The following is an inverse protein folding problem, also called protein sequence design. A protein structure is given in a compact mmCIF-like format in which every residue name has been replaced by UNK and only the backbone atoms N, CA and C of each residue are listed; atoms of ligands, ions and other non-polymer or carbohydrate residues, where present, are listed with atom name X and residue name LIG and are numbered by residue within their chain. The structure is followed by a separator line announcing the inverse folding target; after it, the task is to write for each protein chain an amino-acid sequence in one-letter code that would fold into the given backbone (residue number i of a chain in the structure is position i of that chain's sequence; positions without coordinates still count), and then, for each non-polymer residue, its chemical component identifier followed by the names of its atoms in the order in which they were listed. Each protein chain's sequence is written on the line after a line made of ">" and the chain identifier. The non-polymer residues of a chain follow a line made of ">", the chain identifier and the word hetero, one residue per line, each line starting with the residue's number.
data_IF_582215233438
#
_entry.id   IF_582215233438
#
_cell.length_a   1.000
_cell.length_b   1.000
_cell.length_c   1.000
_cell.angle_alpha   90.00
_cell.angle_beta   90.00
_cell.angle_gamma   90.00
#
_symmetry.space_group_name_H-M   'P 1'
#
loop_
_entity.id
_entity.type
_entity.pdbx_description
1 polymer ?
#
# COMPACT_ATOMS: atom_id res chain seq x y z
N UNK A 1 -29.17 0.18 7.77
CA UNK A 1 -28.65 1.89 8.16
C UNK A 1 -27.28 1.79 8.79
N UNK A 2 -26.23 0.52 8.01
CA UNK A 2 -24.80 0.31 8.63
C UNK A 2 -24.37 1.73 8.28
N UNK A 3 -23.67 2.32 9.26
CA UNK A 3 -22.36 3.28 9.00
C UNK A 3 -21.74 2.90 8.33
N UNK A 4 -21.30 3.28 7.14
CA UNK A 4 -19.92 2.83 6.46
C UNK A 4 -18.73 3.84 7.65
N UNK A 5 -17.96 2.98 7.82
CA UNK A 5 -16.80 3.67 8.33
C UNK A 5 -16.22 4.91 7.99
N UNK A 6 -17.10 6.42 7.84
CA UNK A 6 -15.99 7.42 7.57
C UNK A 6 -14.72 7.61 8.22
N UNK A 7 -13.76 7.61 7.34
CA UNK A 7 -12.33 7.35 7.53
C UNK A 7 -12.14 8.73 7.72
N UNK A 8 -12.38 9.23 8.79
CA UNK A 8 -12.22 10.80 9.20
C UNK A 8 -10.99 10.57 8.85
N UNK A 9 -10.58 12.25 8.03
CA UNK A 9 -10.05 12.96 7.56
C UNK A 9 -9.57 13.57 8.79
N UNK A 10 -9.46 13.25 10.44
CA UNK A 10 -9.41 14.19 11.09
C UNK A 10 -7.46 14.85 10.81
N UNK A 11 -7.04 15.90 11.06
CA UNK A 11 -6.05 16.48 10.40
C UNK A 11 -4.60 15.39 11.08
N UNK A 12 -4.09 14.78 10.48
CA UNK A 12 -3.07 13.95 10.72
C UNK A 12 -1.88 14.93 10.60
N UNK A 13 -0.85 14.61 12.07
CA UNK A 13 -0.24 15.51 12.89
C UNK A 13 0.72 15.82 11.58
N UNK A 14 1.14 16.87 11.21
CA UNK A 14 2.10 16.89 10.35
C UNK A 14 3.50 16.45 10.10
N UNK A 15 3.79 15.63 11.62
CA UNK A 15 5.09 14.53 11.63
C UNK A 15 4.83 12.91 10.91
N UNK A 16 2.67 12.86 11.14
CA UNK A 16 2.57 11.53 10.13
C UNK A 16 2.77 11.81 8.79
N UNK A 17 2.69 12.84 8.64
CA UNK A 17 2.49 13.09 6.81
C UNK A 17 3.68 13.04 6.07
N UNK A 18 4.96 13.66 7.14
CA UNK A 18 6.10 13.48 6.80
C UNK A 18 6.57 12.42 6.63
N UNK A 19 6.35 11.72 7.76
CA UNK A 19 6.50 9.96 7.63
C UNK A 19 6.39 8.96 6.47
N UNK A 20 4.96 9.19 6.03
CA UNK A 20 4.16 8.84 4.82
C UNK A 20 4.72 8.98 3.71
N UNK A 21 5.53 10.19 3.17
CA UNK A 21 6.07 10.59 2.07
C UNK A 21 7.08 10.17 2.19
N UNK A 22 7.99 9.66 2.91
CA UNK A 22 9.58 8.75 3.58
C UNK A 22 8.93 7.48 2.62
N UNK A 23 8.09 6.67 3.39
CA UNK A 23 7.42 5.65 3.24
C UNK A 23 7.18 5.03 1.77
N UNK A 24 6.09 5.90 1.34
CA UNK A 24 5.57 6.23 0.00
C UNK A 24 7.41 6.21 -0.72
N UNK A 25 7.97 7.24 -0.71
CA UNK A 25 9.43 7.11 -2.04
C UNK A 25 10.15 5.70 -1.22
N UNK A 26 10.12 4.96 -0.48
CA UNK A 26 10.77 3.90 0.01
C UNK A 26 10.25 2.61 -1.25
N UNK A 27 8.77 2.68 -0.80
CA UNK A 27 8.07 2.12 -1.39
C UNK A 27 8.29 1.88 -2.92
N UNK A 28 7.75 3.07 -3.63
CA UNK A 28 7.82 3.12 -5.00
C UNK A 28 9.24 3.11 -5.36
N UNK A 29 10.42 3.34 -5.14
CA UNK A 29 11.96 2.91 -5.68
C UNK A 29 11.94 1.40 -5.38
N UNK A 30 11.37 0.41 -4.19
CA UNK A 30 11.09 -0.67 -4.62
C UNK A 30 10.37 -1.31 -5.57
N UNK A 31 9.34 -0.80 -5.94
CA UNK A 31 8.48 -1.45 -6.98
C UNK A 31 8.85 -0.63 -8.44
N UNK A 32 9.48 -0.07 -8.31
CA UNK A 32 10.02 0.70 -10.13
C UNK A 32 11.75 0.37 -10.17
N UNK A 33 11.92 -0.04 -9.33
CA UNK A 33 13.29 0.19 -9.76
C UNK A 33 14.35 -1.23 -9.44
N UNK A 34 13.87 -2.04 -7.94
CA UNK A 34 14.17 -3.38 -8.01
C UNK A 34 13.15 -4.41 -8.26
N UNK A 35 12.21 -3.83 -8.66
CA UNK A 35 11.29 -5.29 -9.92
C UNK A 35 11.91 -5.15 -11.29
N UNK A 36 12.58 -4.42 -11.31
CA UNK A 36 13.81 -4.83 -12.53
C UNK A 36 14.55 -5.71 -12.65
N UNK A 37 14.88 -5.84 -11.24
CA UNK A 37 16.47 -6.78 -10.99
C UNK A 37 15.87 -8.01 -11.02
N UNK A 38 16.88 -8.98 -11.91
CA UNK A 38 16.70 -10.66 -11.82
C UNK A 38 17.44 -11.20 -10.74
N UNK A 39 18.93 -10.94 -10.48
CA UNK A 39 19.81 -11.36 -9.69
C UNK A 39 19.16 -11.35 -7.57
N UNK A 40 19.73 -12.07 -7.19
CA UNK A 40 19.53 -11.98 -5.67
C UNK A 40 20.67 -10.95 -5.33
N UNK A 41 21.90 -11.01 -5.97
CA UNK A 41 22.60 -10.07 -4.99
C UNK A 41 22.78 -8.70 -5.68
N UNK A 42 21.62 -8.04 -6.91
CA UNK A 42 21.82 -6.74 -7.25
C UNK A 42 20.48 -6.22 -6.40
N UNK A 43 19.31 -7.22 -6.52
CA UNK A 43 18.14 -6.48 -5.15
C UNK A 43 19.27 -6.48 -3.86
N UNK A 44 19.94 -7.29 -3.62
CA UNK A 44 20.65 -7.10 -2.19
C UNK A 44 21.11 -5.70 -2.31
N UNK A 45 21.99 -5.31 -2.89
CA UNK A 45 22.87 -4.32 -3.53
C UNK A 45 21.94 -2.78 -3.57
N UNK A 46 20.90 -2.90 -4.05
CA UNK A 46 19.81 -2.19 -3.84
C UNK A 46 18.98 -1.90 -2.98
N UNK A 47 18.59 -2.85 -1.46
CA UNK A 47 18.57 -2.82 -0.92
C UNK A 47 19.18 -1.52 0.13
N UNK A 48 20.50 -2.05 -0.02
CA UNK A 48 21.54 -1.75 0.69
C UNK A 48 22.09 0.18 0.05
N UNK A 49 21.86 0.55 -0.87
CA UNK A 49 22.24 1.35 -1.66
C UNK A 49 20.93 2.68 -1.11
N UNK A 50 19.21 1.86 -1.13
CA UNK A 50 18.26 2.42 -0.77
C UNK A 50 18.40 2.75 0.88
N UNK A 51 19.07 2.48 1.75
CA UNK A 51 19.15 2.78 3.30
C UNK A 51 20.06 3.79 3.28
N UNK A 52 21.08 3.78 2.27
CA UNK A 52 22.32 5.07 1.90
C UNK A 52 21.45 5.89 1.78
N UNK A 53 20.98 5.80 0.72
CA UNK A 53 20.00 6.93 0.21
C UNK A 53 19.37 7.90 1.14
N UNK A 54 18.84 6.69 2.07
CA UNK A 54 17.71 7.70 2.75
C UNK A 54 17.98 7.89 4.18
N UNK A 55 19.95 7.68 4.57
CA UNK A 55 20.38 8.04 5.14
C UNK A 55 20.75 9.51 4.82
N UNK A 56 21.42 9.59 3.80
CA UNK A 56 21.44 11.28 3.17
C UNK A 56 20.82 12.11 3.09
N UNK A 57 19.38 11.72 2.86
CA UNK A 57 18.45 12.50 2.23
C UNK A 57 17.38 13.25 3.47
N UNK A 58 17.11 11.90 4.31
CA UNK A 58 15.96 12.04 5.14
C UNK A 58 16.57 11.90 7.03
N UNK A 59 18.42 11.94 6.95
CA UNK A 59 18.93 11.37 8.09
C UNK A 59 18.76 10.08 8.38
N UNK A 60 19.54 10.31 9.84
CA UNK A 60 19.68 8.80 10.49
C UNK A 60 18.67 8.16 11.36
N UNK A 61 17.31 9.10 11.83
CA UNK A 61 16.49 8.44 11.85
C UNK A 61 15.48 7.63 11.41
N UNK A 62 15.47 8.26 10.04
CA UNK A 62 15.27 7.77 9.14
C UNK A 62 15.27 5.92 8.27
N UNK A 63 16.78 6.52 8.50
CA UNK A 63 17.53 5.18 8.09
C UNK A 63 17.62 4.19 8.72
N UNK A 64 17.56 4.60 10.63
CA UNK A 64 17.26 3.54 11.51
C UNK A 64 15.62 2.97 11.42
N UNK A 65 14.99 3.38 11.50
CA UNK A 65 13.48 2.81 11.17
C UNK A 65 13.43 1.93 9.66
N UNK A 66 14.08 2.17 8.73
CA UNK A 66 13.64 1.53 7.34
C UNK A 66 14.54 0.68 7.57
N UNK A 67 15.84 0.68 8.26
CA UNK A 67 16.63 -0.80 8.49
C UNK A 67 15.63 -1.83 9.49
N UNK A 68 14.66 -1.21 9.93
CA UNK A 68 14.27 -1.82 11.44
C UNK A 68 12.91 -2.70 11.02
N UNK A 69 12.58 -1.93 9.71
CA UNK A 69 11.10 -2.50 9.21
C UNK A 69 11.23 -3.92 8.95
N UNK A 70 10.69 -4.75 9.61
CA UNK A 70 10.65 -6.33 9.13
C UNK A 70 9.56 -6.87 8.09
N UNK A 71 8.56 -5.84 7.75
CA UNK A 71 7.47 -6.00 7.06
C UNK A 71 7.53 -4.59 5.72
N UNK A 72 7.38 -5.03 4.57
CA UNK A 72 7.05 -4.02 3.58
C UNK A 72 5.88 -3.12 3.90
N UNK A 73 5.89 -1.67 3.95
CA UNK A 73 5.10 -0.89 3.83
C UNK A 73 4.13 -0.93 2.56
N UNK A 74 3.00 -1.48 2.01
CA UNK A 74 2.55 -1.42 1.09
C UNK A 74 1.82 0.22 0.58
N UNK A 75 1.90 0.90 -0.33
CA UNK A 75 1.20 1.12 -0.89
C UNK A 75 -0.19 1.04 -1.71
N UNK A 76 -1.27 0.95 -1.87
CA UNK A 76 -2.16 0.44 -2.93
C UNK A 76 -3.45 1.37 -3.44
N UNK A 77 -4.27 1.15 -4.48
CA UNK A 77 -5.05 2.14 -4.98
C UNK A 77 -7.12 1.87 -4.35
N UNK A 78 -7.15 0.16 -4.17
CA UNK A 78 -7.88 -0.16 -4.20
C UNK A 78 -8.30 -0.65 -2.35
N UNK A 79 -8.82 -0.25 -1.93
CA UNK A 79 -8.85 -0.60 -0.22
C UNK A 79 -10.48 -0.53 -0.11
N UNK A 80 -10.93 0.34 -0.97
CA UNK A 80 -12.26 0.66 -0.55
C UNK A 80 -12.66 -0.49 -1.93
N UNK A 81 -14.35 -0.84 -1.03
CA UNK A 81 -15.19 -1.22 -1.99
C UNK A 81 -16.48 -0.88 -2.92
N UNK A 82 -16.61 -1.07 -3.86
CA UNK A 82 -17.38 -0.50 -4.90
C UNK A 82 -18.80 -0.35 -4.43
N UNK A 83 -19.50 0.35 -4.41
CA UNK A 83 -20.88 0.58 -3.96
C UNK A 83 -22.21 -0.72 -4.91
N UNK A 84 -22.82 -1.54 -4.27
CA UNK A 84 -23.53 -2.59 -4.55
C UNK A 84 -25.35 -2.33 -4.93
N UNK A 85 -25.87 -1.96 -5.85
CA UNK A 85 -27.29 -1.81 -5.78
C UNK A 85 -27.91 -3.10 -4.94
N UNK A 86 -28.64 -2.74 -3.58
CA UNK A 86 -29.52 -3.75 -3.08
C UNK A 86 -30.44 -4.33 -3.88
N UNK A 87 -31.08 -3.94 -5.10
CA UNK A 87 -32.39 -4.27 -5.81
C UNK A 87 -31.89 -5.15 -6.95
N UNK A 88 -31.11 -4.66 -7.09
CA UNK A 88 -30.28 -5.24 -8.62
C UNK A 88 -28.96 -6.18 -8.15
N UNK A 89 -28.05 -5.88 -7.68
CA UNK A 89 -26.57 -6.69 -7.38
C UNK A 89 -25.86 -6.07 -8.12
N UNK A 90 -25.95 -5.33 -9.12
CA UNK A 90 -25.06 -4.46 -9.83
C UNK A 90 -24.14 -3.68 -9.06
N UNK A 91 -22.90 -2.85 -9.86
CA UNK A 91 -22.17 -1.98 -9.31
C UNK A 91 -22.52 -0.87 -9.82
N UNK A 92 -23.30 0.10 -8.63
CA UNK A 92 -24.07 1.23 -8.38
C UNK A 92 -23.01 2.49 -8.75
N UNK A 93 -21.47 2.03 -8.10
CA UNK A 93 -20.92 3.63 -7.89
C UNK A 93 -19.23 2.48 -7.83
N UNK A 94 -18.70 3.01 -8.59
CA UNK A 94 -17.54 3.04 -8.61
C UNK A 94 -16.46 3.36 -7.53
N UNK A 95 -15.99 2.89 -6.65
CA UNK A 95 -15.02 3.21 -5.35
C UNK A 95 -13.51 4.27 -5.87
N UNK A 96 -13.41 5.19 -5.41
CA UNK A 96 -12.53 6.24 -5.74
C UNK A 96 -11.00 5.49 -5.15
N UNK A 97 -10.43 5.44 -6.02
CA UNK A 97 -8.81 4.63 -6.59
C UNK A 97 -7.75 5.42 -5.70
N UNK A 98 -7.60 5.70 -4.24
CA UNK A 98 -7.02 6.83 -3.43
C UNK A 98 -5.81 5.90 -3.21
N UNK A 99 -4.52 6.02 -3.94
CA UNK A 99 -3.39 5.53 -3.58
C UNK A 99 -2.88 5.80 -2.09
N UNK A 100 -3.01 4.90 -1.22
CA UNK A 100 -2.40 5.18 0.28
C UNK A 100 -2.10 3.92 1.34
N UNK A 101 -1.26 4.31 2.16
CA UNK A 101 -0.65 2.86 2.87
C UNK A 101 -1.69 2.10 3.11
N UNK A 102 -0.97 1.07 3.25
CA UNK A 102 -2.07 -0.38 3.91
C UNK A 102 -1.66 -0.24 5.48
N UNK A 103 -2.51 -0.70 5.94
CA UNK A 103 -2.58 -0.92 7.55
C UNK A 103 -1.58 -1.67 7.91
N UNK A 104 -2.07 -3.07 7.54
CA UNK A 104 -0.69 -4.21 8.09
C UNK A 104 -0.71 -5.58 6.70
N UNK A 105 0.03 -6.18 6.64
CA UNK A 105 -0.40 -7.22 5.89
C UNK A 105 -1.38 -8.46 5.25
N UNK A 106 -2.09 -8.26 6.95
CA UNK A 106 -3.52 -9.13 6.82
C UNK A 106 -4.63 -8.08 6.30
N UNK A 107 -4.31 -6.91 6.03
CA UNK A 107 -5.80 -6.30 5.27
C UNK A 107 -5.63 -6.45 4.14
N UNK A 108 -4.34 -6.47 3.31
CA UNK A 108 -4.09 -6.44 1.76
C UNK A 108 -4.18 -7.62 1.34
N UNK A 109 -3.69 -8.79 2.14
CA UNK A 109 -3.61 -10.19 1.92
C UNK A 109 -5.53 -10.25 2.02
N UNK A 110 -6.59 -10.18 2.72
CA UNK A 110 -7.60 -10.49 2.86
C UNK A 110 -8.18 -9.91 1.71
N UNK A 111 -8.05 -8.39 1.15
CA UNK A 111 -8.28 -7.48 0.18
C UNK A 111 -8.21 -8.23 -1.14
N UNK A 112 -7.33 -9.16 -1.45
CA UNK A 112 -6.53 -9.56 -2.81
C UNK A 112 -6.96 -11.28 -2.46
N UNK A 113 -7.49 -11.56 -1.56
CA UNK A 113 -8.04 -13.12 -1.42
C UNK A 113 -9.73 -13.01 -1.93
N UNK A 114 -10.02 -11.65 -1.39
CA UNK A 114 -11.65 -11.25 -2.19
C UNK A 114 -11.64 -11.22 -3.34
N UNK A 115 -10.88 -10.00 -4.04
CA UNK A 115 -10.31 -9.97 -5.39
C UNK A 115 -10.49 -11.60 -6.57
N UNK A 116 -9.79 -12.06 -5.99
CA UNK A 116 -9.13 -13.40 -6.73
C UNK A 116 -10.34 -14.53 -6.67
N UNK A 117 -11.01 -14.53 -5.28
CA UNK A 117 -12.34 -15.21 -5.25
C UNK A 117 -13.60 -14.61 -6.24
N UNK A 118 -13.81 -13.63 -6.34
CA UNK A 118 -14.38 -12.57 -7.25
C UNK A 118 -14.38 -13.59 -8.85
N UNK A 119 -12.83 -13.13 -9.24
CA UNK A 119 -12.42 -13.54 -10.00
C UNK A 119 -13.04 -15.08 -10.85
N UNK A 120 -12.35 -15.90 -9.82
CA UNK A 120 -12.57 -17.05 -10.17
C UNK A 120 -13.87 -17.97 -9.51
N UNK A 121 -15.18 -17.08 -9.55
CA UNK A 121 -16.12 -16.95 -9.29
C UNK A 121 -16.77 -17.20 -10.96
N UNK A 122 -17.62 -18.83 -10.99
CA UNK A 122 -18.17 -18.92 -12.25
C UNK A 122 -19.33 -18.27 -12.98
N UNK A 123 -20.12 -17.04 -12.29
CA UNK A 123 -21.07 -16.58 -12.49
C UNK A 123 -21.16 -15.21 -13.49
N UNK A 124 -19.71 -15.38 -13.78
CA UNK A 124 -19.31 -14.61 -14.78
C UNK A 124 -19.21 -15.32 -16.14
N UNK A 125 -19.00 -16.61 -16.69
CA UNK A 125 -18.56 -17.24 -17.50
C UNK A 125 -20.10 -17.25 -18.85
#
# INVERSE_FOLDING_TARGET
>A
ILQSPAYDREDKPVTQEVDTVKTLWKHECERVLCDKLVEKKDKHWFYKELLVQSKRFFGEQTYKRFKDIKYPCYFVSFLRDDTIDEETDEIADLAERIYERVPSEYNIRSRIEKFLNEYNNPQFE
#
